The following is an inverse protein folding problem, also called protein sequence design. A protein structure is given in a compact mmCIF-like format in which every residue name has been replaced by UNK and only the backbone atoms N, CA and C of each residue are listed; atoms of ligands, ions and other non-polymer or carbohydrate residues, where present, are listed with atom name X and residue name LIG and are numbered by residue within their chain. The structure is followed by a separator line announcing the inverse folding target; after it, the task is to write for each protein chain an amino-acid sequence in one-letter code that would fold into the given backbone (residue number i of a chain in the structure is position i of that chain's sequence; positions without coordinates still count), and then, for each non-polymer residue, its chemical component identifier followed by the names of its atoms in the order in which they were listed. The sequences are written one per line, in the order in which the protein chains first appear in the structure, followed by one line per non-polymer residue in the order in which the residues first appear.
data_IF_909086004696
#
_entry.id   IF_909086004696
#
_cell.length_a   1.000
_cell.length_b   1.000
_cell.length_c   1.000
_cell.angle_alpha   90.00
_cell.angle_beta   90.00
_cell.angle_gamma   90.00
#
_symmetry.space_group_name_H-M   'P 1'
#
loop_
_entity.id
_entity.type
_entity.pdbx_description
1 polymer ?
#
# COMPACT_ATOMS: atom_id res chain seq x y z
N UNK A 1 -29.86 14.84 -15.31
CA UNK A 1 -28.59 14.90 -16.03
C UNK A 1 -27.07 13.91 -14.78
N UNK A 2 -27.75 13.21 -14.57
CA UNK A 2 -26.66 12.57 -13.50
C UNK A 2 -26.15 11.45 -13.83
N UNK A 3 -25.58 11.15 -15.52
CA UNK A 3 -25.01 10.10 -16.07
C UNK A 3 -23.84 10.65 -17.03
N UNK A 4 -23.25 12.58 -17.06
CA UNK A 4 -22.68 12.49 -18.07
C UNK A 4 -21.57 12.57 -17.89
N UNK A 5 -20.66 12.72 -16.37
CA UNK A 5 -19.33 12.63 -16.12
C UNK A 5 -18.75 11.14 -15.92
N UNK A 6 -19.67 10.46 -16.17
CA UNK A 6 -19.27 9.20 -15.97
C UNK A 6 -18.48 8.29 -17.57
N UNK A 7 -19.21 8.38 -18.70
CA UNK A 7 -18.84 7.62 -19.35
C UNK A 7 -17.29 7.73 -19.90
N UNK A 8 -16.38 8.91 -19.61
CA UNK A 8 -14.98 9.38 -20.07
C UNK A 8 -14.13 8.56 -19.33
N UNK A 9 -14.31 8.19 -17.78
CA UNK A 9 -13.77 7.78 -17.36
C UNK A 9 -13.57 5.78 -17.17
N UNK A 10 -15.04 5.91 -17.59
CA UNK A 10 -14.85 3.90 -17.59
C UNK A 10 -14.57 3.60 -19.22
N UNK A 11 -14.70 4.08 -19.80
CA UNK A 11 -14.27 4.37 -21.81
C UNK A 11 -12.84 4.38 -21.56
N UNK A 12 -11.92 5.16 -20.64
CA UNK A 12 -10.46 5.16 -20.46
C UNK A 12 -9.99 3.98 -19.90
N UNK A 13 -10.80 3.62 -18.97
CA UNK A 13 -10.60 2.36 -17.99
C UNK A 13 -10.25 0.94 -19.07
N UNK A 14 -11.38 1.42 -19.37
CA UNK A 14 -11.67 0.12 -20.69
C UNK A 14 -11.02 -0.13 -21.83
N UNK A 15 -10.48 0.89 -22.45
CA UNK A 15 -9.46 1.34 -23.42
C UNK A 15 -8.07 0.33 -22.75
N UNK A 16 -7.39 1.34 -21.93
CA UNK A 16 -6.43 1.16 -21.05
C UNK A 16 -6.49 -0.43 -20.46
N UNK A 17 -7.25 -1.00 -20.24
CA UNK A 17 -7.16 -2.76 -20.10
C UNK A 17 -7.24 -3.80 -21.04
N UNK A 18 -7.98 -3.07 -22.74
CA UNK A 18 -7.75 -4.12 -23.90
C UNK A 18 -6.21 -3.53 -24.41
N UNK A 19 -5.78 -2.55 -24.47
CA UNK A 19 -4.47 -1.96 -24.52
C UNK A 19 -3.17 -2.68 -23.85
N UNK A 20 -3.50 -2.92 -22.78
CA UNK A 20 -3.08 -4.30 -21.69
C UNK A 20 -2.79 -5.44 -21.78
N UNK A 21 -4.09 -5.83 -22.27
CA UNK A 21 -4.14 -7.22 -22.58
C UNK A 21 -3.50 -7.85 -24.27
N UNK A 22 -3.63 -6.53 -25.21
CA UNK A 22 -3.14 -6.83 -26.67
C UNK A 22 -1.42 -6.78 -26.16
N UNK A 23 -0.57 -5.89 -25.07
CA UNK A 23 0.35 -6.04 -25.09
C UNK A 23 0.96 -7.05 -24.15
N UNK A 24 0.05 -7.70 -23.66
CA UNK A 24 0.07 -8.87 -22.50
C UNK A 24 0.53 -10.19 -23.76
N UNK A 25 -0.60 -10.02 -24.68
CA UNK A 25 -0.56 -11.28 -25.61
C UNK A 25 0.51 -11.39 -26.37
N UNK A 26 1.23 -10.23 -26.95
CA UNK A 26 2.78 -10.04 -27.73
C UNK A 26 3.57 -10.23 -27.00
N UNK A 27 3.75 -10.27 -25.75
CA UNK A 27 4.88 -9.73 -24.47
C UNK A 27 6.08 -10.39 -24.94
N UNK A 28 5.72 -12.31 -25.14
CA UNK A 28 7.13 -13.02 -24.98
C UNK A 28 7.67 -13.01 -26.77
N UNK A 29 6.65 -12.38 -27.58
CA UNK A 29 7.17 -12.05 -29.11
C UNK A 29 7.42 -10.56 -29.30
N UNK A 30 7.65 -9.93 -28.73
CA UNK A 30 8.10 -7.98 -28.93
C UNK A 30 9.59 -8.74 -28.30
N UNK A 31 10.50 -8.01 -29.10
CA UNK A 31 12.04 -8.10 -28.88
C UNK A 31 11.80 -7.05 -27.63
N UNK A 32 12.95 -7.24 -26.98
CA UNK A 32 13.56 -5.70 -26.23
C UNK A 32 13.10 -3.99 -27.00
N UNK A 33 13.87 -3.70 -27.84
CA UNK A 33 13.59 -2.79 -28.53
C UNK A 33 12.05 -2.27 -28.78
N UNK A 34 11.57 -2.96 -29.20
CA UNK A 34 10.11 -3.08 -29.38
C UNK A 34 9.42 -2.26 -27.80
N UNK A 35 9.58 -2.90 -27.26
CA UNK A 35 8.98 -2.68 -25.58
C UNK A 35 9.56 -1.29 -25.21
N UNK A 36 11.07 -0.98 -25.57
CA UNK A 36 11.63 0.16 -25.24
C UNK A 36 11.15 1.33 -25.91
N UNK A 37 10.83 1.52 -27.18
CA UNK A 37 10.17 2.45 -28.07
C UNK A 37 8.74 2.77 -27.25
N UNK A 38 7.73 1.77 -26.97
CA UNK A 38 6.33 1.50 -26.47
C UNK A 38 6.95 2.38 -25.38
N UNK A 39 7.31 1.71 -24.66
CA UNK A 39 7.40 2.27 -22.78
C UNK A 39 8.15 3.76 -22.91
N UNK A 40 8.69 4.20 -23.39
CA UNK A 40 9.60 5.50 -23.78
C UNK A 40 8.25 6.52 -24.20
N UNK A 41 7.44 5.77 -25.28
CA UNK A 41 5.94 7.25 -25.49
C UNK A 41 5.08 7.43 -24.12
N UNK A 42 5.21 6.09 -23.15
CA UNK A 42 4.35 6.17 -21.99
C UNK A 42 4.92 6.34 -20.83
N UNK A 43 6.21 6.76 -21.00
CA UNK A 43 7.29 7.31 -19.89
C UNK A 43 6.83 9.23 -20.28
N UNK A 44 6.79 9.19 -21.58
CA UNK A 44 6.67 11.21 -22.34
C UNK A 44 5.52 11.16 -21.82
N UNK A 45 4.35 10.52 -21.67
CA UNK A 45 3.50 10.91 -21.11
C UNK A 45 2.73 11.09 -19.83
N UNK A 46 3.07 10.50 -18.75
CA UNK A 46 3.55 10.50 -17.63
C UNK A 46 4.33 11.92 -17.24
N UNK A 47 5.48 11.76 -17.91
CA UNK A 47 5.96 13.33 -17.46
C UNK A 47 5.52 14.44 -17.98
N UNK A 48 4.29 14.56 -18.22
CA UNK A 48 3.64 15.33 -18.34
C UNK A 48 3.57 16.55 -19.01
N UNK A 49 4.34 16.74 -20.16
CA UNK A 49 4.94 17.35 -21.00
C UNK A 49 3.42 18.21 -21.60
N UNK A 50 2.86 16.86 -22.21
CA UNK A 50 1.57 17.37 -23.09
C UNK A 50 0.00 17.90 -22.26
N UNK A 51 0.43 18.43 -21.04
CA UNK A 51 -0.58 18.43 -19.79
C UNK A 51 -1.19 17.24 -19.08
N UNK A 52 -1.74 17.75 -17.58
CA UNK A 52 -2.67 16.70 -16.78
C UNK A 52 -3.72 15.84 -17.33
N UNK A 53 -4.34 15.97 -18.59
CA UNK A 53 -4.85 15.10 -19.05
C UNK A 53 -4.08 13.19 -19.57
N UNK A 54 -3.29 13.67 -19.85
CA UNK A 54 -1.82 12.91 -20.67
C UNK A 54 -1.36 12.24 -19.90
N UNK A 55 -0.83 13.42 -18.73
CA UNK A 55 -0.49 12.71 -17.57
C UNK A 55 -1.29 11.52 -16.75
N UNK A 56 -2.61 12.15 -16.59
CA UNK A 56 -3.45 10.69 -16.04
C UNK A 56 -3.41 9.14 -17.01
N UNK A 57 -3.58 9.42 -18.14
CA UNK A 57 -3.77 8.74 -19.33
C UNK A 57 -2.66 7.60 -19.36
N UNK A 58 -1.85 7.95 -19.36
CA UNK A 58 -0.39 7.41 -18.91
C UNK A 58 -0.49 6.65 -17.43
N UNK A 59 -0.88 7.17 -16.84
CA UNK A 59 -0.56 6.32 -15.29
C UNK A 59 -1.50 5.65 -15.40
N UNK A 60 -2.77 5.68 -15.83
CA UNK A 60 -3.66 4.77 -15.11
C UNK A 60 -3.57 3.89 -16.84
N UNK A 61 -3.08 3.79 -17.80
CA UNK A 61 -2.56 2.96 -18.87
C UNK A 61 -1.75 1.73 -17.84
N UNK A 62 -0.68 2.69 -17.35
CA UNK A 62 0.66 1.27 -16.60
C UNK A 62 -1.06 0.51 -15.50
N UNK A 63 -0.88 1.13 -14.95
CA UNK A 63 -2.49 0.50 -13.66
C UNK A 63 -2.81 -0.34 -14.17
N UNK A 64 -3.55 -0.10 -15.89
CA UNK A 64 -4.47 -1.08 -16.12
C UNK A 64 -3.25 -2.55 -16.45
N UNK A 65 -1.70 -2.63 -16.80
CA UNK A 65 -0.94 -2.88 -17.72
C UNK A 65 -0.31 -3.77 -15.85
N UNK A 66 0.10 -2.96 -15.21
CA UNK A 66 0.12 -4.35 -13.74
C UNK A 66 -0.74 -4.93 -13.36
N UNK A 67 -2.34 -4.55 -13.46
CA UNK A 67 -3.11 -5.20 -13.12
C UNK A 67 -3.33 -6.40 -14.13
N UNK A 68 -2.90 -6.54 -15.37
CA UNK A 68 -3.04 -7.27 -16.81
C UNK A 68 -2.18 -8.19 -16.29
N UNK A 69 -0.97 -8.23 -15.85
CA UNK A 69 0.33 -9.06 -15.95
C UNK A 69 0.13 -9.82 -14.90
N UNK A 70 -0.68 -9.26 -13.15
CA UNK A 70 -0.63 -9.91 -11.78
C UNK A 70 -1.91 -10.62 -12.11
N UNK A 71 -1.35 -12.05 -10.97
CA UNK A 71 -1.81 -13.31 -10.70
C UNK A 71 -3.55 -13.28 -10.78
N UNK A 72 -3.86 -12.53 -9.61
CA UNK A 72 -4.90 -12.20 -9.11
C UNK A 72 -6.09 -11.55 -9.94
N UNK A 73 -5.74 -10.63 -10.89
CA UNK A 73 -6.28 -10.18 -11.69
C UNK A 73 -6.01 -10.15 -13.46
N UNK A 74 -5.21 -11.19 -13.52
CA UNK A 74 -5.31 -11.14 -14.89
C UNK A 74 -6.26 -12.09 -15.61
N UNK A 75 -6.63 -11.47 -16.89
CA UNK A 75 -8.08 -11.66 -17.65
C UNK A 75 -7.98 -13.28 -18.43
N UNK A 76 -8.74 -13.62 -18.23
CA UNK A 76 -8.29 -15.29 -19.22
C UNK A 76 -8.21 -15.07 -20.05
N UNK A 77 -7.42 -15.54 -21.02
CA UNK A 77 -6.53 -14.97 -22.49
C UNK A 77 -6.77 -16.36 -22.92
N UNK A 78 -7.30 -17.53 -22.87
CA UNK A 78 -7.08 -18.77 -23.02
C UNK A 78 -5.51 -18.97 -23.69
N UNK A 79 -5.00 -18.76 -22.91
CA UNK A 79 -3.37 -19.07 -23.18
C UNK A 79 -3.02 -20.12 -21.79
N UNK A 80 -1.66 -20.84 -21.81
CA UNK A 80 -1.00 -21.42 -20.99
C UNK A 80 -0.79 -20.99 -19.69
N UNK A 81 -0.78 -21.52 -18.71
CA UNK A 81 -0.59 -21.11 -17.34
C UNK A 81 1.16 -20.57 -17.24
N UNK A 82 1.86 -21.28 -18.16
CA UNK A 82 3.03 -20.84 -18.01
C UNK A 82 3.88 -19.77 -18.72
N UNK A 83 2.50 -18.96 -19.54
CA UNK A 83 3.14 -18.14 -20.66
C UNK A 83 2.62 -17.06 -19.44
N UNK A 84 1.52 -16.96 -18.37
CA UNK A 84 1.04 -16.18 -17.64
C UNK A 84 2.12 -15.63 -17.15
N UNK A 85 2.56 -17.02 -16.16
CA UNK A 85 3.97 -16.75 -15.85
C UNK A 85 5.36 -16.10 -15.56
N UNK A 86 5.61 -16.46 -17.31
CA UNK A 86 6.86 -15.58 -17.87
C UNK A 86 6.45 -14.30 -18.07
N UNK A 87 5.44 -13.96 -18.92
CA UNK A 87 4.97 -12.74 -18.91
C UNK A 87 4.96 -11.98 -17.24
N UNK A 88 4.62 -12.52 -15.94
CA UNK A 88 5.18 -11.92 -14.91
C UNK A 88 6.33 -11.92 -14.92
N UNK A 89 7.15 -12.66 -14.59
CA UNK A 89 8.74 -12.69 -14.46
C UNK A 89 9.31 -11.44 -15.04
N UNK A 90 9.05 -11.60 -16.08
CA UNK A 90 9.49 -10.77 -17.08
C UNK A 90 9.58 -9.42 -16.88
N UNK A 91 8.09 -8.85 -16.15
CA UNK A 91 7.62 -7.76 -16.07
C UNK A 91 8.26 -7.25 -14.49
N UNK A 92 8.42 -8.48 -13.80
CA UNK A 92 8.85 -8.20 -12.47
C UNK A 92 10.16 -7.69 -12.54
N UNK A 93 11.10 -8.32 -12.90
CA UNK A 93 12.50 -8.59 -13.13
C UNK A 93 13.13 -6.86 -14.19
N UNK A 94 12.43 -6.30 -15.07
CA UNK A 94 12.97 -5.62 -15.82
C UNK A 94 12.00 -4.65 -16.03
N UNK A 95 10.70 -4.59 -15.65
CA UNK A 95 9.87 -2.98 -15.76
C UNK A 95 9.27 -2.52 -14.41
N UNK A 96 8.92 -3.63 -13.45
CA UNK A 96 8.27 -2.79 -12.00
C UNK A 96 8.77 -1.79 -11.65
N UNK A 97 10.00 -2.14 -11.39
CA UNK A 97 11.04 -0.88 -10.74
C UNK A 97 11.15 0.56 -11.73
N UNK A 98 11.18 0.46 -12.90
CA UNK A 98 11.21 1.92 -13.20
C UNK A 98 9.79 2.30 -13.59
N UNK A 99 8.34 1.53 -13.40
CA UNK A 99 7.02 2.48 -13.78
C UNK A 99 6.85 2.62 -12.28
N UNK A 100 7.35 1.71 -11.16
CA UNK A 100 7.09 2.58 -9.78
C UNK A 100 8.32 3.85 -9.54
N UNK A 101 9.48 4.44 -10.13
CA UNK A 101 10.27 5.78 -10.07
C UNK A 101 9.59 6.89 -11.33
N UNK A 102 8.86 6.12 -12.62
CA UNK A 102 8.01 7.27 -13.02
C UNK A 102 6.58 7.40 -12.16
N UNK A 103 5.75 6.72 -11.71
CA UNK A 103 5.06 7.10 -10.73
C UNK A 103 5.66 7.89 -9.72
N UNK A 104 6.06 7.40 -9.05
CA UNK A 104 7.17 8.82 -7.96
C UNK A 104 7.83 9.89 -8.84
N UNK A 105 7.96 9.85 -9.98
CA UNK A 105 8.50 11.08 -10.25
C UNK A 105 7.01 12.21 -10.72
N UNK A 106 6.42 11.57 -11.35
CA UNK A 106 4.95 12.21 -11.65
C UNK A 106 4.36 12.63 -10.40
N UNK A 107 4.07 11.57 -9.32
CA UNK A 107 3.55 12.32 -8.46
C UNK A 107 4.16 13.89 -7.39
N UNK A 108 5.67 13.71 -7.30
CA UNK A 108 6.77 14.78 -7.07
C UNK A 108 6.36 16.11 -7.74
N UNK A 109 6.25 15.80 -9.06
CA UNK A 109 6.16 16.97 -9.98
C UNK A 109 5.18 17.93 -10.11
N UNK A 110 4.10 17.13 -9.35
CA UNK A 110 2.59 18.15 -9.51
C UNK A 110 2.32 18.36 -7.60
N UNK A 111 2.97 17.68 -7.06
CA UNK A 111 3.05 17.63 -5.46
C UNK A 111 3.24 19.72 -4.55
N UNK A 112 3.96 20.37 -5.40
CA UNK A 112 3.89 21.83 -4.86
C UNK A 112 2.52 22.60 -5.05
N UNK A 113 2.08 22.15 -6.18
CA UNK A 113 0.82 22.68 -6.76
C UNK A 113 -0.26 22.63 -6.05
N UNK A 114 -0.05 20.92 -5.60
CA UNK A 114 -1.38 20.73 -4.56
C UNK A 114 -0.89 21.35 -3.30
N UNK A 115 -0.01 21.08 -2.47
CA UNK A 115 0.43 22.22 -1.37
C UNK A 115 0.35 23.67 -1.09
N UNK A 116 0.52 24.12 -2.37
CA UNK A 116 0.61 26.08 -2.39
C UNK A 116 -0.65 26.19 -2.91
N UNK A 117 -1.89 25.56 -3.70
CA UNK A 117 -2.89 25.89 -3.76
C UNK A 117 -4.09 26.17 -2.93
N UNK A 118 -5.03 27.22 -2.60
CA UNK A 118 -5.92 27.29 -1.28
C UNK A 118 -7.22 26.28 -2.23
N UNK A 119 -6.70 26.46 -3.06
CA UNK A 119 -8.65 25.49 -3.91
C UNK A 119 -8.21 24.18 -4.44
N UNK A 120 -8.98 23.68 -4.97
CA UNK A 120 -9.02 22.06 -5.56
C UNK A 120 -7.93 22.17 -6.63
N UNK A 121 -7.22 21.38 -7.06
CA UNK A 121 -6.47 21.69 -8.09
C UNK A 121 -6.55 20.45 -9.33
N UNK A 122 -6.60 20.15 -10.14
CA UNK A 122 -6.83 19.33 -11.56
C UNK A 122 -5.54 18.61 -11.31
N UNK A 123 -4.33 18.28 -10.33
CA UNK A 123 -3.04 18.25 -10.53
C UNK A 123 -3.30 17.17 -9.28
N UNK A 124 -4.66 16.58 -7.92
CA UNK A 124 -4.81 15.69 -6.72
C UNK A 124 -5.36 14.52 -7.90
N UNK A 125 -5.67 14.34 -9.25
CA UNK A 125 -6.45 13.62 -9.78
C UNK A 125 -5.27 12.82 -10.14
N UNK A 126 -3.92 13.37 -10.49
CA UNK A 126 -2.75 12.70 -11.19
C UNK A 126 -1.97 12.12 -10.02
N UNK A 127 -2.04 12.71 -8.84
CA UNK A 127 -1.14 12.62 -7.66
C UNK A 127 -1.93 10.81 -7.33
N UNK A 128 -3.07 11.17 -7.35
CA UNK A 128 -3.89 9.79 -6.65
C UNK A 128 -3.41 8.98 -7.15
N UNK A 129 -3.97 8.91 -8.94
CA UNK A 129 -3.36 7.77 -9.98
C UNK A 129 -2.26 7.37 -9.75
N UNK A 130 -1.10 7.96 -9.59
CA UNK A 130 0.12 7.86 -9.13
C UNK A 130 0.50 6.86 -8.17
N UNK A 131 0.14 7.35 -6.65
CA UNK A 131 -0.26 7.05 -5.57
C UNK A 131 -0.75 4.93 -5.45
N UNK A 132 -1.96 5.44 -6.22
CA UNK A 132 -2.75 4.04 -6.48
C UNK A 132 -1.53 2.64 -6.89
N UNK A 133 -1.37 3.67 -8.35
CA UNK A 133 -0.50 2.62 -8.74
C UNK A 133 1.19 2.09 -8.20
N UNK A 134 1.57 3.04 -7.51
CA UNK A 134 2.60 3.01 -6.74
C UNK A 134 2.13 1.32 -5.75
N UNK A 135 0.88 1.91 -4.74
CA UNK A 135 0.68 0.99 -3.51
C UNK A 135 0.11 -0.51 -4.74
N UNK A 136 -0.29 -0.26 -6.00
CA UNK A 136 -0.29 -1.53 -6.47
C UNK A 136 1.10 -2.27 -6.59
N UNK A 137 1.95 -1.50 -7.83
CA UNK A 137 2.89 -2.01 -7.57
C UNK A 137 3.91 -2.70 -6.24
N UNK A 138 3.43 -2.04 -4.76
CA UNK A 138 3.87 -2.70 -3.52
C UNK A 138 3.07 -3.87 -3.20
N UNK A 139 1.73 -4.15 -4.16
CA UNK A 139 1.04 -4.84 -3.45
C UNK A 139 1.37 -6.41 -4.24
N UNK A 140 2.18 -6.27 -5.61
CA UNK A 140 2.80 -7.40 -5.74
C UNK A 140 3.21 -8.58 -5.42
N UNK A 141 3.09 -9.62 -5.78
CA UNK A 141 3.80 -11.23 -5.39
C UNK A 141 4.59 -11.08 -5.66
N UNK A 142 5.79 -10.48 -5.09
CA UNK A 142 7.25 -10.61 -5.57
C UNK A 142 7.89 -12.20 -5.30
N UNK A 143 8.54 -12.69 -6.47
CA UNK A 143 9.08 -14.32 -5.94
C UNK A 143 10.59 -14.45 -5.67
N UNK A 144 10.96 -13.04 -4.94
CA UNK A 144 12.30 -13.03 -4.73
C UNK A 144 12.81 -13.81 -3.49
N UNK A 145 12.39 -14.76 -2.81
CA UNK A 145 12.71 -15.59 -1.83
C UNK A 145 13.30 -16.72 -1.96
N UNK A 146 15.14 -16.64 -1.92
CA UNK A 146 15.63 -18.03 -1.88
C UNK A 146 15.50 -18.59 -0.73
N UNK A 147 14.74 -19.80 -0.66
CA UNK A 147 14.60 -20.80 0.12
C UNK A 147 13.60 -20.83 1.73
N UNK A 148 12.45 -19.94 1.69
CA UNK A 148 11.29 -19.93 2.65
C UNK A 148 10.40 -21.22 2.05
N UNK A 149 9.74 -21.83 3.10
CA UNK A 149 8.85 -23.07 2.87
C UNK A 149 7.96 -22.45 3.22
N UNK A 150 7.73 -21.58 1.72
CA UNK A 150 6.20 -21.37 1.14
C UNK A 150 5.97 -21.32 -0.53
N UNK A 151 6.69 -22.65 -0.77
CA UNK A 151 6.45 -23.11 -2.01
C UNK A 151 4.92 -23.66 -2.26
N UNK A 152 4.22 -22.96 -2.60
CA UNK A 152 2.71 -23.84 -3.28
C UNK A 152 1.87 -24.44 -2.16
N UNK A 153 0.84 -24.03 -1.89
CA UNK A 153 -0.63 -24.82 -2.18
C UNK A 153 -1.77 -24.03 -2.47
N UNK A 154 -1.71 -24.29 -3.76
CA UNK A 154 -2.98 -24.13 -4.56
C UNK A 154 -4.04 -22.67 -4.54
N UNK A 155 -4.00 -21.89 -5.70
CA UNK A 155 -4.40 -20.69 -5.42
C UNK A 155 -5.67 -20.49 -6.58
N UNK A 156 -5.74 -21.93 -7.30
CA UNK A 156 -7.11 -23.06 -7.42
C UNK A 156 -7.55 -24.34 -7.25
N UNK A 157 -7.98 -24.93 -6.13
CA UNK A 157 -8.33 -25.63 -5.61
C UNK A 157 -10.09 -25.08 -6.23
N UNK A 158 -10.38 -25.98 -7.11
CA UNK A 158 -11.53 -26.26 -7.28
C UNK A 158 -12.11 -27.57 -6.43
N UNK A 159 -13.29 -26.93 -5.99
CA UNK A 159 -13.66 -28.24 -5.32
C UNK A 159 -13.61 -28.81 -4.04
N UNK A 160 -13.40 -28.30 -2.73
CA UNK A 160 -13.70 -28.97 -1.79
C UNK A 160 -13.45 -27.93 -0.13
N UNK A 161 -14.90 -27.51 0.20
CA UNK A 161 -14.51 -26.82 1.79
C UNK A 161 -14.15 -27.95 2.96
N UNK A 162 -13.02 -27.24 3.34
CA UNK A 162 -12.96 -27.62 5.00
C UNK A 162 -13.78 -26.41 5.36
N UNK A 163 -14.28 -26.80 6.38
CA UNK A 163 -15.39 -26.19 7.12
C UNK A 163 -14.72 -24.71 8.10
N UNK A 164 -15.23 -23.54 7.93
CA UNK A 164 -14.80 -22.87 8.90
C UNK A 164 -14.90 -22.99 10.64
N UNK A 165 -13.54 -22.71 10.76
CA UNK A 165 -13.65 -21.62 12.06
C UNK A 165 -11.93 -21.45 12.21
N UNK A 166 -10.98 -21.46 11.63
CA UNK A 166 -9.58 -20.62 11.98
C UNK A 166 -9.80 -19.69 10.91
N UNK A 167 -9.37 -18.51 11.72
CA UNK A 167 -9.29 -16.93 11.45
C UNK A 167 -9.47 -16.32 10.20
N UNK A 168 -10.36 -15.50 9.59
CA UNK A 168 -9.74 -14.33 9.21
C UNK A 168 -9.27 -13.50 9.60
N UNK A 169 -7.81 -14.04 9.54
CA UNK A 169 -6.22 -13.44 9.47
C UNK A 169 -6.85 -12.38 8.72
N UNK A 170 -6.71 -10.98 9.52
CA UNK A 170 -6.72 -9.63 8.42
C UNK A 170 -5.07 -9.70 7.12
N UNK A 171 -5.74 -9.31 5.98
CA UNK A 171 -4.44 -9.47 4.80
C UNK A 171 -3.65 -8.56 4.93
N UNK A 172 -2.76 -8.67 5.75
CA UNK A 172 -0.97 -8.05 5.81
C UNK A 172 -0.83 -8.82 4.57
N UNK A 173 -0.26 -8.20 3.45
CA UNK A 173 1.10 -8.34 2.62
C UNK A 173 1.73 -7.80 2.94
N UNK A 174 2.93 -8.73 2.83
CA UNK A 174 4.37 -8.53 2.79
C UNK A 174 4.83 -8.01 1.79
N UNK A 175 5.74 -7.06 1.22
CA UNK A 175 6.65 -6.49 0.79
C UNK A 175 7.51 -6.88 0.67
N UNK A 176 8.43 -7.63 -0.35
CA UNK A 176 9.42 -8.39 -0.69
C UNK A 176 10.71 -8.44 -1.91
N UNK A 177 10.18 -7.25 -2.59
CA UNK A 177 11.42 -6.91 -3.65
C UNK A 177 12.69 -7.07 -2.95
N UNK A 178 13.48 -7.65 -4.49
CA UNK A 178 14.85 -7.73 -4.79
C UNK A 178 15.83 -6.70 -4.05
N UNK A 179 16.96 -6.96 -3.71
CA UNK A 179 17.81 -6.18 -2.93
C UNK A 179 18.07 -4.59 -4.44
N UNK A 180 17.74 -4.81 -5.53
CA UNK A 180 17.93 -3.62 -6.29
C UNK A 180 16.84 -2.85 -6.19
N UNK A 181 16.05 -2.79 -5.16
CA UNK A 181 14.85 -1.93 -5.01
C UNK A 181 15.12 -0.98 -3.72
N UNK A 182 16.52 -1.29 -3.19
CA UNK A 182 16.74 -0.99 -1.69
C UNK A 182 17.15 1.23 -1.63
N UNK A 183 17.20 1.45 -3.08
CA UNK A 183 17.53 3.09 -3.58
C UNK A 183 16.67 3.76 -3.55
N UNK A 184 15.40 2.72 -3.82
CA UNK A 184 13.83 3.40 -4.61
C UNK A 184 12.91 3.33 -3.19
N UNK A 185 13.04 2.57 -2.43
CA UNK A 185 12.13 2.60 -1.20
C UNK A 185 12.74 2.38 0.01
N UNK A 186 13.92 2.69 0.12
CA UNK A 186 14.50 2.66 2.05
C UNK A 186 15.08 4.13 1.67
N UNK A 187 14.93 5.07 0.41
CA UNK A 187 15.47 5.99 0.39
C UNK A 187 14.44 7.17 1.10
N UNK A 188 15.22 7.63 2.58
CA UNK A 188 14.55 8.20 3.40
C UNK A 188 13.93 9.85 2.65
N UNK A 189 14.58 10.39 1.56
CA UNK A 189 13.63 11.36 0.77
C UNK A 189 12.49 10.62 0.56
N UNK A 190 11.97 9.60 -0.17
CA UNK A 190 11.04 8.96 -0.27
C UNK A 190 9.41 8.89 0.55
N UNK A 191 10.02 8.45 1.64
CA UNK A 191 9.15 8.44 2.63
C UNK A 191 9.08 9.47 3.66
N UNK A 192 9.44 9.97 3.70
CA UNK A 192 9.53 11.75 3.96
C UNK A 192 8.77 12.39 3.48
N UNK A 193 9.26 12.59 1.79
CA UNK A 193 7.97 13.15 1.10
C UNK A 193 6.74 12.74 0.87
N UNK A 194 6.41 11.28 1.15
CA UNK A 194 5.51 11.02 1.22
C UNK A 194 4.56 11.25 2.33
N UNK A 195 4.94 11.31 3.71
CA UNK A 195 4.23 11.20 5.42
C UNK A 195 4.59 13.53 5.05
N UNK A 196 4.79 13.97 4.37
CA UNK A 196 4.79 15.56 4.16
C UNK A 196 3.97 15.75 3.88
N UNK A 197 3.63 15.36 2.24
CA UNK A 197 2.55 14.99 1.32
C UNK A 197 1.01 14.74 2.05
N UNK A 198 1.19 14.02 3.15
CA UNK A 198 0.12 13.46 3.76
C UNK A 198 -0.57 14.61 4.49
N UNK A 199 0.83 14.90 4.97
CA UNK A 199 0.51 15.83 6.86
C UNK A 199 0.13 17.32 5.80
N UNK A 200 0.42 17.75 5.05
CA UNK A 200 0.05 18.72 4.42
C UNK A 200 -1.36 19.14 3.50
N UNK A 201 -1.77 17.55 3.42
CA UNK A 201 -3.32 17.46 2.98
C UNK A 201 -3.58 17.29 4.02
N UNK A 202 -3.50 16.78 5.09
CA UNK A 202 -4.44 16.81 6.57
C UNK A 202 -4.50 18.29 6.67
N UNK A 203 -3.32 18.89 6.37
CA UNK A 203 -3.30 20.58 7.33
C UNK A 203 -4.30 21.53 6.21
N UNK A 204 -4.75 21.48 4.89
CA UNK A 204 -5.28 21.47 3.87
C UNK A 204 -6.43 21.88 4.05
N UNK A 205 -7.03 20.66 4.14
CA UNK A 205 -8.56 19.97 4.27
C UNK A 205 -9.04 19.87 5.29
N UNK A 206 -8.53 20.17 6.58
CA UNK A 206 -8.70 20.11 7.73
C UNK A 206 -10.29 20.73 8.12
N UNK A 207 -10.47 21.75 7.58
CA UNK A 207 -11.49 22.64 7.56
C UNK A 207 -12.88 22.35 6.61
N UNK A 208 -12.59 21.39 5.91
CA UNK A 208 -13.30 20.83 4.65
C UNK A 208 -14.32 19.48 5.45
N UNK A 209 -14.08 18.84 6.56
CA UNK A 209 -14.84 18.08 7.38
C UNK A 209 -14.58 16.80 6.56
N UNK A 210 -14.51 16.41 5.18
CA UNK A 210 -14.32 15.34 4.30
C UNK A 210 -13.07 14.88 3.87
N UNK A 211 -11.66 15.84 4.29
CA UNK A 211 -10.70 15.08 3.79
C UNK A 211 -9.84 14.19 4.40
N UNK A 212 -9.98 13.04 5.09
CA UNK A 212 -9.96 12.02 5.42
C UNK A 212 -10.00 10.96 4.27
N UNK A 213 -11.24 11.24 3.78
CA UNK A 213 -11.41 10.43 2.67
C UNK A 213 -11.71 10.41 1.27
N UNK A 214 -10.46 11.73 1.03
CA UNK A 214 -10.50 12.76 -0.09
C UNK A 214 -9.26 11.69 -0.99
N UNK A 215 -10.00 11.26 -1.99
CA UNK A 215 -8.72 10.09 -2.97
C UNK A 215 -7.35 10.41 -2.56
N UNK A 216 -6.88 11.12 -2.52
CA UNK A 216 -5.42 11.34 -1.98
C UNK A 216 -5.08 10.98 -0.66
N UNK A 217 -5.60 11.42 0.39
CA UNK A 217 -5.53 11.06 1.82
C UNK A 217 -5.22 9.79 1.68
N UNK A 218 -6.88 9.00 1.18
CA UNK A 218 -7.18 7.20 1.22
C UNK A 218 -5.53 6.57 0.47
N UNK A 219 -5.49 7.12 -0.58
CA UNK A 219 -4.32 6.40 -1.63
C UNK A 219 -2.86 6.88 -0.83
N UNK A 220 -2.32 7.53 0.03
CA UNK A 220 -1.40 7.97 0.18
C UNK A 220 -1.23 7.52 2.18
N UNK A 221 -1.95 7.21 2.47
CA UNK A 221 -2.16 6.33 3.99
C UNK A 221 -1.86 4.64 3.19
N UNK A 222 -2.39 3.98 2.13
CA UNK A 222 -2.17 3.01 1.70
C UNK A 222 -1.08 2.77 0.95
N UNK A 223 -0.90 3.72 0.77
CA UNK A 223 0.82 3.49 0.25
C UNK A 223 2.11 3.70 0.99
N UNK A 224 0.95 4.59 2.75
CA UNK A 224 2.29 4.42 3.74
C UNK A 224 2.03 3.03 4.48
N UNK A 225 0.95 2.41 4.57
CA UNK A 225 1.02 0.90 5.20
C UNK A 225 0.91 0.04 4.67
N UNK A 226 1.41 0.30 3.15
CA UNK A 226 2.28 -0.92 2.67
C UNK A 226 4.15 -0.62 2.94
N UNK A 227 4.51 0.41 2.60
CA UNK A 227 5.50 1.06 3.04
C UNK A 227 6.06 0.27 4.22
N UNK A 228 5.09 0.16 5.08
CA UNK A 228 5.53 -0.49 6.66
C UNK A 228 5.82 -2.00 7.03
N UNK A 229 5.35 -3.01 5.40
CA UNK A 229 5.54 -4.35 5.49
C UNK A 229 6.84 -4.54 4.45
N UNK A 230 7.75 -3.57 4.46
CA UNK A 230 8.35 -3.97 3.37
C UNK A 230 9.71 -4.45 4.40
N UNK A 231 10.05 -6.04 3.90
CA UNK A 231 11.03 -7.01 4.57
C UNK A 231 12.21 -7.54 3.49
N UNK A 232 12.24 -8.35 3.38
CA UNK A 232 13.59 -9.15 2.92
C UNK A 232 14.91 -8.58 2.35
N UNK A 233 15.23 -9.01 1.48
CA UNK A 233 16.97 -9.12 0.62
C UNK A 233 17.02 -7.70 0.13
N UNK A 234 16.24 -6.53 0.47
CA UNK A 234 16.25 -5.02 0.40
C UNK A 234 17.25 -4.47 1.51
N UNK A 235 17.33 -4.99 2.26
CA UNK A 235 18.99 -4.52 3.47
C UNK A 235 19.79 -5.36 3.39
N UNK A 236 20.93 -5.52 2.37
CA UNK A 236 21.97 -6.71 2.18
C UNK A 236 22.49 -6.76 3.02
N UNK A 237 23.44 -5.17 3.88
CA UNK A 237 24.97 -5.37 3.95
C UNK A 237 24.53 -4.43 5.16
N UNK A 238 23.89 -4.00 6.03
CA UNK A 238 23.85 -2.87 7.68
C UNK A 238 23.20 -3.33 8.83
N UNK A 239 23.16 -4.46 8.66
CA UNK A 239 22.50 -5.59 10.30
C UNK A 239 21.01 -4.53 10.27
N UNK A 240 20.17 -4.25 9.95
CA UNK A 240 19.08 -3.89 9.71
C UNK A 240 18.59 -2.60 9.86
N UNK A 241 19.86 -1.39 9.74
CA UNK A 241 20.02 0.06 10.41
C UNK A 241 19.44 0.73 9.56
N UNK A 242 19.26 0.59 8.47
CA UNK A 242 18.41 1.26 7.56
C UNK A 242 16.99 0.90 7.35
N UNK A 243 16.81 -0.23 7.71
CA UNK A 243 15.23 -0.78 8.00
C UNK A 243 14.68 -0.44 9.05
N UNK A 244 15.38 -0.43 10.06
CA UNK A 244 15.14 0.92 11.63
C UNK A 244 14.82 1.80 11.31
N UNK A 245 15.72 3.01 10.67
CA UNK A 245 15.43 4.12 10.41
C UNK A 245 14.25 4.37 9.17
N UNK A 246 13.94 3.68 8.51
CA UNK A 246 12.86 3.67 7.69
C UNK A 246 11.53 3.42 8.10
N UNK A 247 11.72 2.18 9.30
CA UNK A 247 10.12 2.35 10.03
C UNK A 247 10.05 3.51 11.11
N UNK A 248 10.90 3.75 11.75
CA UNK A 248 11.24 5.10 12.71
C UNK A 248 10.00 5.99 11.88
N UNK A 249 10.88 6.29 10.72
CA UNK A 249 10.36 7.59 10.16
C UNK A 249 8.40 7.40 9.74
N UNK A 250 8.24 5.85 9.22
CA UNK A 250 6.80 5.37 8.75
C UNK A 250 5.62 5.92 10.10
N UNK A 251 6.62 5.40 11.37
CA UNK A 251 5.70 5.07 12.69
C UNK A 251 6.07 6.10 13.06
N UNK A 252 6.60 7.35 12.91
CA UNK A 252 6.49 8.78 13.40
C UNK A 252 5.27 9.42 12.42
N UNK A 253 4.80 9.41 11.34
CA UNK A 253 4.08 9.83 10.18
C UNK A 253 2.59 8.60 10.86
N UNK A 254 2.47 7.71 11.16
CA UNK A 254 1.45 6.96 11.80
C UNK A 254 0.70 7.42 12.84
N UNK A 255 1.83 7.65 13.98
CA UNK A 255 1.44 7.97 15.44
C UNK A 255 0.32 8.66 15.98
N UNK A 256 0.35 9.87 14.31
CA UNK A 256 -1.02 11.00 14.99
C UNK A 256 -2.24 10.51 14.46
N UNK A 257 -2.34 9.30 14.09
CA UNK A 257 -3.43 8.29 13.60
C UNK A 257 -4.58 7.58 14.75
N UNK A 258 -3.46 7.04 15.83
CA UNK A 258 -3.90 6.34 16.44
C UNK A 258 -3.97 6.37 18.05
N UNK A 259 -2.68 7.58 18.38
CA UNK A 259 -2.14 8.27 19.71
C UNK A 259 -2.82 9.48 19.76
N UNK A 260 -3.30 10.35 20.93
CA UNK A 260 -4.10 9.16 21.91
C UNK A 260 -5.45 8.40 21.66
N UNK A 261 -5.45 7.14 21.90
CA UNK A 261 -6.77 6.39 21.89
C UNK A 261 -8.08 7.38 21.87
N UNK A 262 -8.07 7.67 22.80
CA UNK A 262 -9.53 8.36 23.75
C UNK A 262 -9.58 9.82 22.96
N UNK A 263 -8.59 10.25 22.17
CA UNK A 263 -9.10 11.55 22.03
C UNK A 263 -10.04 11.47 20.71
N UNK A 264 -8.93 10.25 20.05
CA UNK A 264 -9.27 9.81 18.31
C UNK A 264 -10.95 9.26 18.47
N UNK A 265 -11.24 8.31 19.29
CA UNK A 265 -12.54 8.17 19.30
C UNK A 265 -13.69 8.93 19.82
N UNK A 266 -13.03 9.57 20.18
CA UNK A 266 -13.90 10.61 20.68
C UNK A 266 -14.48 11.84 19.31
N UNK A 267 -13.57 11.66 19.11
CA UNK A 267 -13.30 12.66 17.29
C UNK A 267 -14.21 11.74 16.23
N UNK A 268 -13.76 10.71 16.30
CA UNK A 268 -15.32 9.64 15.98
C UNK A 268 -16.67 9.64 16.08
N UNK A 269 -16.86 9.43 16.91
CA UNK A 269 -17.76 9.80 17.88
C UNK A 269 -18.50 11.31 17.48
N UNK A 270 -17.92 12.45 17.44
CA UNK A 270 -17.67 13.82 16.80
C UNK A 270 -18.52 13.55 15.44
N UNK A 271 -18.21 12.47 15.14
CA UNK A 271 -18.75 12.47 13.14
C UNK A 271 -17.36 12.26 12.49
N UNK A 272 -16.27 12.63 13.16
CA UNK A 272 -14.76 11.94 12.34
C UNK A 272 -14.77 10.82 11.91
N UNK A 273 -14.16 10.35 10.54
CA UNK A 273 -13.53 9.57 9.97
C UNK A 273 -13.05 8.32 10.79
N UNK A 274 -13.48 7.15 11.14
CA UNK A 274 -12.16 6.51 11.43
C UNK A 274 -11.42 5.48 10.55
N UNK A 275 -11.13 6.10 9.38
CA UNK A 275 -10.18 5.93 8.59
C UNK A 275 -9.22 5.26 8.72
N UNK A 276 -8.48 7.09 9.66
CA UNK A 276 -7.24 7.04 9.83
C UNK A 276 -6.60 6.29 11.20
N UNK A 277 -7.95 5.76 11.63
CA UNK A 277 -7.97 5.05 12.86
C UNK A 277 -7.10 3.17 12.35
N UNK A 278 -8.49 2.84 11.82
CA UNK A 278 -8.07 1.51 11.10
C UNK A 278 -6.54 1.54 10.55
N UNK A 279 -6.51 2.17 9.43
CA UNK A 279 -4.76 2.43 8.65
C UNK A 279 -3.87 2.75 9.40
N UNK A 280 -3.76 3.46 10.69
CA UNK A 280 -2.55 3.04 11.42
C UNK A 280 -2.71 1.73 12.52
N UNK A 281 -3.95 1.31 12.64
CA UNK A 281 -3.88 -0.44 13.39
C UNK A 281 -3.03 -1.49 12.30
N UNK A 282 -3.51 -0.85 11.24
CA UNK A 282 -2.89 -1.91 9.94
C UNK A 282 -1.66 -1.58 9.90
N UNK A 283 -0.97 -0.33 9.83
CA UNK A 283 0.33 -0.03 9.86
C UNK A 283 1.35 -0.47 11.18
N UNK A 284 0.99 -0.72 11.98
CA UNK A 284 0.97 -1.17 13.35
C UNK A 284 1.14 -2.84 13.18
N UNK A 285 0.16 -3.60 12.29
CA UNK A 285 0.31 -5.31 12.25
C UNK A 285 1.53 -5.09 11.01
N UNK A 286 1.42 -4.40 10.07
CA UNK A 286 2.67 -4.56 8.94
C UNK A 286 4.49 -3.90 9.82
N UNK A 287 4.15 -3.08 10.31
CA UNK A 287 5.33 -3.51 11.20
C UNK A 287 5.99 -4.19 12.38
N UNK A 288 4.62 -4.88 12.60
CA UNK A 288 5.39 -6.52 13.72
C UNK A 288 4.81 -7.22 13.24
N UNK A 289 5.01 -7.36 12.07
CA UNK A 289 4.92 -8.77 11.01
C UNK A 289 6.50 -9.05 10.67
N UNK A 290 7.08 -7.55 10.64
CA UNK A 290 8.45 -7.60 9.66
C UNK A 290 9.71 -7.35 10.68
N UNK A 291 9.22 -7.11 12.20
CA UNK A 291 10.06 -6.71 13.33
C UNK A 291 9.89 -7.94 14.37
N UNK A 292 10.93 -7.97 15.43
CA UNK A 292 11.12 -8.41 16.10
C UNK A 292 10.03 -7.78 17.52
N UNK A 293 9.75 -8.44 18.53
CA UNK A 293 8.93 -7.28 20.02
C UNK A 293 9.58 -6.82 20.36
N UNK A 294 11.16 -6.76 20.64
CA UNK A 294 12.20 -5.90 20.81
C UNK A 294 12.71 -4.83 20.18
N UNK A 295 12.72 -4.90 18.95
CA UNK A 295 12.74 -3.88 17.96
C UNK A 295 11.51 -2.98 17.77
N UNK A 296 10.69 -3.38 17.55
CA UNK A 296 9.34 -2.73 17.59
C UNK A 296 9.04 -1.96 19.19
N UNK A 297 9.34 -2.47 20.00
CA UNK A 297 9.51 -1.46 21.53
C UNK A 297 10.55 -0.62 21.45
N UNK A 298 11.33 -1.08 21.14
CA UNK A 298 12.76 0.60 20.59
C UNK A 298 12.23 1.15 20.07
N UNK A 299 11.78 1.12 18.37
CA UNK A 299 11.18 2.11 17.72
C UNK A 299 9.81 2.85 17.99
N UNK A 300 8.86 2.32 18.93
CA UNK A 300 8.34 3.19 19.83
C UNK A 300 8.85 3.74 20.97
N UNK A 301 9.45 3.68 21.66
CA UNK A 301 10.12 3.83 23.15
C UNK A 301 11.15 5.63 22.04
N UNK A 302 11.40 5.61 21.37
CA UNK A 302 12.29 6.30 20.33
C UNK A 302 11.34 7.79 20.12
N UNK A 303 9.73 7.62 20.17
CA UNK A 303 9.15 8.64 19.57
C UNK A 303 8.21 8.66 20.71
N UNK A 304 8.33 7.79 21.85
CA UNK A 304 6.78 7.90 23.03
C UNK A 304 7.59 7.15 24.20
N UNK A 305 7.13 7.97 25.85
CA UNK A 305 7.88 7.03 26.51
C UNK A 305 7.02 5.86 26.98
N UNK A 306 6.38 5.53 26.46
CA UNK A 306 5.54 4.36 26.76
C UNK A 306 6.06 3.23 25.62
N UNK A 307 6.18 1.61 25.95
CA UNK A 307 6.67 0.71 24.61
C UNK A 307 5.28 0.02 23.99
N UNK A 308 5.17 -1.12 23.28
CA UNK A 308 4.72 -1.53 22.10
C UNK A 308 3.41 -2.00 22.81
N UNK A 309 4.00 -2.71 24.27
CA UNK A 309 2.54 -3.59 24.98
C UNK A 309 1.83 -2.77 25.50
N UNK A 310 2.26 -1.20 25.94
CA UNK A 310 1.15 -0.32 26.71
C UNK A 310 0.79 0.52 25.52
N UNK A 311 0.76 1.17 24.33
CA UNK A 311 0.18 1.50 23.15
C UNK A 311 -0.58 0.41 22.80
N UNK A 312 -0.55 -0.65 22.39
CA UNK A 312 -1.36 -1.69 22.17
C UNK A 312 -2.43 -1.81 22.92
N UNK A 313 -2.11 -2.05 24.64
CA UNK A 313 -2.82 -2.49 25.06
C UNK A 313 -4.12 -0.98 25.39
N UNK A 314 -4.38 0.62 25.70
CA UNK A 314 -4.61 1.72 25.31
C UNK A 314 -5.38 1.32 24.38
N UNK A 315 -4.72 1.10 22.87
CA UNK A 315 -5.79 0.53 21.71
C UNK A 315 -6.57 -0.31 21.41
N UNK A 316 -6.07 -1.61 22.94
CA UNK A 316 -7.28 -2.58 22.23
C UNK A 316 -8.68 -2.03 23.60
N UNK A 317 -8.22 -1.21 24.68
CA UNK A 317 -8.86 -0.86 26.04
C UNK A 317 -10.09 0.19 24.85
N UNK A 318 -9.64 0.83 24.30
CA UNK A 318 -10.83 2.03 24.03
C UNK A 318 -11.42 1.59 22.84
N UNK A 319 -11.28 0.81 22.27
CA UNK A 319 -11.98 0.05 21.05
C UNK A 319 -12.85 -1.09 21.62
N UNK A 320 -12.63 -1.77 22.42
CA UNK A 320 -13.11 -2.45 23.06
C UNK A 320 -14.32 -1.66 24.26
N UNK A 321 -13.84 -0.63 24.76
CA UNK A 321 -14.97 0.62 25.15
C UNK A 321 -15.66 0.74 24.48
N UNK A 322 -15.84 0.95 23.09
CA UNK A 322 -16.66 1.94 22.17
C UNK A 322 -17.25 1.34 21.44
N UNK A 323 -16.57 -0.61 21.45
CA UNK A 323 -17.70 -1.79 20.82
C UNK A 323 -18.76 -1.71 21.69
N UNK A 324 -18.61 -2.03 23.43
CA UNK A 324 -19.22 -1.97 24.38
C UNK A 324 -20.37 -0.81 24.56
N UNK A 325 -19.85 0.32 24.21
CA UNK A 325 -21.51 1.37 24.32
C UNK A 325 -22.32 1.14 22.93
N UNK A 326 -21.62 0.80 21.90
CA UNK A 326 -21.92 0.76 20.19
C UNK A 326 -23.00 -0.62 20.53
N UNK A 327 -24.17 -0.82 21.00
CA UNK A 327 -24.72 -2.25 21.10
C UNK A 327 -25.32 -2.37 19.68
N UNK A 328 -25.18 -1.65 18.83
CA UNK A 328 -25.96 -2.24 17.42
C UNK A 328 -24.91 -3.07 16.45
N UNK A 329 -25.68 -3.73 15.84
CA UNK A 329 -25.16 -5.06 14.79
C UNK A 329 -24.46 -4.76 13.85
N UNK A 330 -24.37 -3.04 13.38
CA UNK A 330 -23.56 -2.97 12.50
C UNK A 330 -21.90 -3.06 12.87
N UNK A 331 -21.40 -3.00 11.41
CA UNK A 331 -19.80 -3.63 11.92
C UNK A 331 -19.03 -2.13 11.62
N UNK A 332 -18.83 -1.80 12.94
CA UNK A 332 -18.21 0.24 13.04
C UNK A 332 -16.48 -0.10 13.10
N UNK A 333 -16.26 1.10 12.62
CA UNK A 333 -14.58 0.91 12.62
C UNK A 333 -13.69 0.36 13.95
N UNK A 334 -14.52 0.30 15.00
CA UNK A 334 -14.29 -0.51 16.12
C UNK A 334 -13.85 -2.15 16.09
N UNK A 335 -14.65 -2.94 15.16
CA UNK A 335 -15.30 -4.03 14.71
C UNK A 335 -13.55 -4.42 14.30
N UNK A 336 -13.30 -3.56 12.67
CA UNK A 336 -12.21 -3.90 12.46
C UNK A 336 -11.05 -3.60 12.85
N UNK A 337 -10.69 -2.30 13.42
CA UNK A 337 -9.37 -2.38 14.49
C UNK A 337 -9.11 -3.05 15.64
N UNK A 338 -10.13 -3.70 16.31
CA UNK A 338 -9.91 -5.18 17.25
C UNK A 338 -9.66 -6.36 16.46
N UNK A 339 -10.04 -6.59 15.17
CA UNK A 339 -9.74 -7.59 14.47
C UNK A 339 -8.27 -7.32 14.33
N UNK A 340 -7.57 -6.52 13.64
CA UNK A 340 -6.44 -5.93 13.33
C UNK A 340 -5.46 -5.64 14.88
N UNK A 341 -5.79 -5.48 15.96
CA UNK A 341 -5.14 -5.26 16.54
C UNK A 341 -4.92 -7.18 17.50
N UNK A 342 -6.12 -7.69 16.99
CA UNK A 342 -5.95 -8.97 17.63
C UNK A 342 -4.91 -9.79 16.60
N UNK A 343 -4.85 -9.56 15.42
CA UNK A 343 -4.08 -10.51 14.41
C UNK A 343 -2.74 -9.58 15.06
N UNK A 344 -2.23 -8.46 15.70
CA UNK A 344 -1.03 -7.37 15.75
C UNK A 344 -0.43 -8.23 17.03
N UNK A 345 -1.77 -8.51 17.93
CA UNK A 345 -1.48 -8.99 19.23
C UNK A 345 -0.35 -10.59 19.18
N UNK A 346 -1.43 -11.46 18.52
CA UNK A 346 -0.64 -12.60 18.22
C UNK A 346 0.22 -12.96 17.21
N UNK A 347 0.48 -11.67 16.46
CA UNK A 347 2.22 -11.95 15.56
C UNK A 347 2.99 -11.40 16.36
N UNK A 348 2.77 -10.40 17.44
CA UNK A 348 3.77 -10.47 18.40
C UNK A 348 3.98 -11.37 19.41
N UNK A 349 2.95 -11.92 20.19
CA UNK A 349 3.28 -12.91 20.51
C UNK A 349 4.22 -14.49 20.21
N UNK A 350 3.32 -14.91 18.66
CA UNK A 350 3.88 -15.77 18.02
C UNK A 350 5.66 -16.02 18.15
N UNK A 351 5.73 -13.96 17.40
CA UNK A 351 7.62 -14.30 17.53
C UNK A 351 8.23 -14.35 19.21
N UNK A 352 7.86 -14.33 19.96
CA UNK A 352 8.33 -14.46 21.42
C UNK A 352 7.91 -15.68 21.60
N UNK A 353 7.48 -16.64 21.39
CA UNK A 353 8.17 -18.01 21.39
C UNK A 353 8.08 -18.66 20.61
N UNK A 354 8.61 -18.04 19.24
CA UNK A 354 9.94 -18.90 18.57
C UNK A 354 11.04 -18.60 18.98
N UNK A 355 11.31 -17.18 19.55
CA UNK A 355 12.90 -16.64 20.28
C UNK A 355 12.99 -17.95 21.47
N UNK A 356 12.13 -18.20 22.36
CA UNK A 356 12.68 -19.01 23.58
C UNK A 356 12.41 -20.68 22.79
N UNK A 357 12.05 -21.05 21.91
CA UNK A 357 12.63 -22.58 21.62
C UNK A 357 14.09 -22.40 20.79
N UNK A 358 14.53 -21.52 20.38
CA UNK A 358 15.95 -21.37 19.80
C UNK A 358 17.36 -20.90 20.82
N UNK A 359 16.74 -20.51 22.41
CA UNK A 359 17.81 -20.59 23.07
C UNK A 359 17.55 -21.64 24.14
#
# INVERSE_FOLDING_TARGET
MQHANSSEGYVLSKVSSVAAQLMKRGWLEFTPAEKEVFFYQINQAILGSRGLDVQFIGVNFLESLVSEFSPSTSSAMGLPREFHENCRKSLEQNFLKTFYQWAQDAALSVTNKIIESHSSVPEVKVCNATLRLMHQILNWEFRYSKGGTRASINVFSDGIRPDNALSRKTECVIVQPGASWCDVLLSSSHVGWLINLYSSVRQKFDLEGYWLDCPVAVSARKLIVQLCSLAGEISPSDNGQMQEQHLLLLLSGVLPWIDPPDVISKEIEEGRSGSEMIDGCRALLSIGTVTTPVVFDKLLRSLRPFGTLTLLSMLMGEVVKVLMANSTDEETWSYEARDILLDTWTTLLAWALFDQRLG
#
